data_IF_108680766698
#
_entry.id   IF_108680766698
#
_cell.length_a   1.000
_cell.length_b   1.000
_cell.length_c   1.000
_cell.angle_alpha   90.00
_cell.angle_beta   90.00
_cell.angle_gamma   90.00
#
_symmetry.space_group_name_H-M   'P 1'
#
loop_
_entity.id
_entity.type
_entity.pdbx_description
1 polymer ?
#
# COMPACT_ATOMS: atom_id res chain seq x y z
N UNK A 1 -10.69 20.31 -7.88
CA UNK A 1 -10.86 18.87 -7.11
C UNK A 1 -10.54 17.75 -8.82
N UNK A 2 -11.73 17.85 -9.61
CA UNK A 2 -11.88 16.84 -10.57
C UNK A 2 -10.38 16.68 -11.11
N UNK A 3 -9.47 17.70 -11.55
CA UNK A 3 -8.14 17.76 -12.38
C UNK A 3 -7.43 16.78 -11.65
N UNK A 4 -7.39 16.40 -9.93
CA UNK A 4 -6.57 16.47 -9.17
C UNK A 4 -6.85 14.47 -9.14
N UNK A 5 -7.78 14.38 -9.15
CA UNK A 5 -8.41 13.10 -9.21
C UNK A 5 -8.23 12.38 -10.52
N UNK A 6 -8.73 13.33 -11.22
CA UNK A 6 -7.62 12.34 -12.84
C UNK A 6 -6.62 12.19 -12.74
N UNK A 7 -5.70 13.48 -12.30
CA UNK A 7 -4.04 13.54 -12.14
C UNK A 7 -3.51 12.13 -11.52
N UNK A 8 -4.08 11.93 -10.41
CA UNK A 8 -3.61 10.92 -9.30
C UNK A 8 -4.01 9.31 -10.27
N UNK A 9 -4.99 9.26 -10.35
CA UNK A 9 -5.21 8.03 -11.31
C UNK A 9 -4.39 7.88 -12.81
N UNK A 10 -4.09 9.07 -13.36
CA UNK A 10 -3.06 8.98 -14.08
C UNK A 10 -1.35 8.78 -13.89
N UNK A 11 -1.40 9.17 -12.45
CA UNK A 11 0.08 8.77 -11.59
C UNK A 11 0.05 7.25 -11.15
N UNK A 12 -1.16 6.93 -10.95
CA UNK A 12 -1.26 5.43 -10.31
C UNK A 12 -0.56 4.21 -11.63
N UNK A 13 -1.66 4.76 -13.28
CA UNK A 13 -1.15 4.05 -13.77
C UNK A 13 0.31 3.77 -14.46
N UNK A 14 0.78 5.15 -14.73
CA UNK A 14 1.68 5.31 -14.43
C UNK A 14 3.07 5.20 -13.69
N UNK A 15 2.68 4.48 -12.50
CA UNK A 15 3.90 4.03 -11.65
C UNK A 15 3.37 2.72 -11.74
N UNK A 16 2.22 1.87 -11.83
CA UNK A 16 2.23 0.65 -12.04
C UNK A 16 2.80 0.22 -13.47
N UNK A 17 3.20 0.88 -14.55
CA UNK A 17 3.22 0.55 -16.06
C UNK A 17 4.71 0.32 -15.50
N UNK A 18 5.18 1.74 -15.02
CA UNK A 18 6.67 2.00 -14.77
C UNK A 18 7.24 0.25 -13.69
N UNK A 19 6.63 -0.03 -12.62
CA UNK A 19 6.41 -1.04 -11.99
C UNK A 19 6.75 -2.22 -12.47
N UNK A 20 5.76 -2.27 -13.65
CA UNK A 20 5.36 -3.82 -14.71
C UNK A 20 7.13 -4.04 -15.43
N UNK A 21 7.50 -2.78 -16.34
CA UNK A 21 8.27 -3.27 -16.86
C UNK A 21 9.60 -2.96 -16.02
N UNK A 22 9.84 -2.48 -14.77
CA UNK A 22 10.92 -2.54 -14.18
C UNK A 22 10.99 -3.82 -13.84
N UNK A 23 10.55 -4.80 -13.51
CA UNK A 23 10.41 -6.37 -13.03
C UNK A 23 10.60 -7.05 -14.28
N UNK A 24 9.62 -7.16 -15.48
CA UNK A 24 10.35 -7.40 -16.57
C UNK A 24 11.51 -7.00 -17.28
N UNK A 25 11.80 -6.27 -17.29
CA UNK A 25 13.38 -6.10 -17.65
C UNK A 25 14.55 -6.78 -16.92
N UNK A 26 14.41 -6.71 -15.45
CA UNK A 26 15.01 -7.31 -14.27
C UNK A 26 15.13 -9.05 -14.49
N UNK A 27 13.86 -9.10 -14.91
CA UNK A 27 13.79 -10.46 -15.41
C UNK A 27 14.19 -11.17 -16.64
N UNK A 28 13.91 -10.08 -17.85
CA UNK A 28 15.03 -11.02 -18.90
C UNK A 28 16.20 -10.56 -18.81
N UNK A 29 17.04 -9.69 -18.12
CA UNK A 29 18.60 -9.85 -18.02
C UNK A 29 18.64 -10.75 -17.53
N UNK A 30 18.28 -11.32 -15.95
CA UNK A 30 18.13 -12.60 -15.70
C UNK A 30 18.54 -13.74 -16.53
N UNK A 31 17.24 -13.91 -17.17
CA UNK A 31 16.55 -14.44 -18.61
C UNK A 31 17.91 -14.92 -19.44
N UNK A 32 18.72 -13.90 -19.65
CA UNK A 32 19.60 -13.99 -20.72
C UNK A 32 20.95 -14.31 -19.55
N UNK A 33 21.25 -13.28 -18.81
CA UNK A 33 22.21 -14.19 -17.95
C UNK A 33 22.88 -15.77 -17.68
N UNK A 34 21.68 -16.10 -17.12
CA UNK A 34 21.19 -17.49 -16.65
C UNK A 34 20.64 -18.36 -17.65
N UNK A 35 20.85 -18.13 -18.63
CA UNK A 35 20.27 -18.91 -19.58
C UNK A 35 18.85 -19.79 -19.35
N UNK A 36 18.23 -19.44 -18.83
CA UNK A 36 16.80 -19.71 -18.59
C UNK A 36 16.08 -19.20 -19.07
N UNK A 37 15.42 -19.27 -20.13
CA UNK A 37 14.16 -18.96 -21.13
C UNK A 37 13.03 -18.59 -19.87
N UNK A 38 12.87 -19.59 -19.06
CA UNK A 38 11.57 -19.76 -18.57
C UNK A 38 11.17 -18.41 -17.41
N UNK A 39 12.62 -17.87 -17.28
CA UNK A 39 12.96 -16.74 -16.03
C UNK A 39 11.89 -15.38 -16.88
N UNK A 40 11.76 -15.36 -18.21
CA UNK A 40 10.99 -14.20 -18.75
C UNK A 40 9.47 -14.35 -18.15
N UNK A 41 8.74 -15.50 -19.05
CA UNK A 41 7.57 -15.94 -18.34
C UNK A 41 6.77 -15.39 -17.14
N UNK A 42 7.88 -15.87 -16.19
CA UNK A 42 7.88 -16.03 -14.65
C UNK A 42 8.02 -14.61 -14.10
N UNK A 43 8.74 -14.16 -14.51
CA UNK A 43 9.02 -12.13 -14.53
C UNK A 43 7.31 -11.48 -14.84
N UNK A 44 7.35 -11.94 -15.94
CA UNK A 44 5.93 -11.31 -16.42
C UNK A 44 4.86 -11.44 -15.04
N UNK A 45 4.98 -12.87 -14.87
CA UNK A 45 3.69 -13.28 -14.06
C UNK A 45 3.65 -12.26 -12.69
N UNK A 46 4.93 -12.60 -12.36
CA UNK A 46 5.57 -11.67 -10.66
C UNK A 46 4.64 -10.21 -11.06
N UNK A 47 4.75 -9.50 -12.06
CA UNK A 47 4.78 -8.34 -12.14
C UNK A 47 3.44 -8.12 -12.24
N UNK A 48 2.73 -9.34 -12.76
CA UNK A 48 1.26 -8.95 -12.65
C UNK A 48 0.36 -9.20 -11.71
N UNK A 49 1.17 -10.27 -10.79
CA UNK A 49 0.79 -10.89 -9.54
C UNK A 49 0.89 -9.69 -8.66
N UNK A 50 2.18 -8.85 -8.18
CA UNK A 50 2.58 -7.46 -8.11
C UNK A 50 1.31 -6.16 -8.18
N UNK A 51 1.85 -6.19 -9.39
CA UNK A 51 0.55 -5.05 -9.36
C UNK A 51 -1.01 -5.35 -8.73
N UNK A 52 -1.63 -6.60 -9.24
CA UNK A 52 -3.08 -7.18 -8.75
C UNK A 52 -2.93 -6.96 -7.13
N UNK A 53 -1.82 -7.32 -6.80
CA UNK A 53 -1.75 -7.27 -5.22
C UNK A 53 -1.59 -6.08 -4.71
N UNK A 54 -0.46 -5.37 -4.94
CA UNK A 54 -0.04 -4.12 -5.26
C UNK A 54 -1.36 -3.08 -4.80
N UNK A 55 -2.48 -3.48 -6.15
CA UNK A 55 -3.48 -2.30 -6.10
C UNK A 55 -4.53 -2.55 -5.23
N UNK A 56 -5.09 -3.56 -5.02
CA UNK A 56 -6.13 -4.52 -4.25
C UNK A 56 -5.75 -4.01 -2.65
N UNK A 57 -4.43 -4.26 -2.07
CA UNK A 57 -4.29 -4.42 -0.70
C UNK A 57 -2.75 -3.47 -0.23
N UNK A 58 -3.01 -2.41 -1.14
CA UNK A 58 -1.69 -1.57 -0.58
C UNK A 58 -1.71 -1.11 1.38
N UNK A 59 -2.54 -0.76 1.14
CA UNK A 59 -3.42 -0.44 2.51
C UNK A 59 -2.77 -1.84 3.58
N UNK A 60 -2.88 -2.80 3.48
CA UNK A 60 -1.96 -4.10 4.43
C UNK A 60 -1.01 -3.91 4.33
N UNK A 61 -0.37 -3.67 3.15
CA UNK A 61 1.34 -3.73 2.70
C UNK A 61 1.73 -2.61 3.51
N UNK A 62 1.12 -1.53 3.48
CA UNK A 62 2.12 -0.24 4.14
C UNK A 62 1.89 -0.20 5.83
N UNK A 63 0.76 -1.08 5.57
CA UNK A 63 0.72 -1.39 7.49
C UNK A 63 1.84 -2.05 8.01
N UNK A 64 1.70 -3.39 7.04
CA UNK A 64 3.03 -4.24 7.89
C UNK A 64 4.36 -3.91 7.31
N UNK A 65 4.65 -3.20 6.02
CA UNK A 65 6.07 -2.40 6.04
C UNK A 65 5.93 -1.56 7.03
N UNK A 66 5.44 -0.89 7.53
CA UNK A 66 5.37 0.24 8.73
C UNK A 66 5.78 0.16 10.24
N UNK A 67 5.27 -1.49 10.76
CA UNK A 67 5.25 -1.83 11.59
C UNK A 67 4.28 -1.62 12.73
N UNK A 68 2.87 -0.97 12.27
CA UNK A 68 1.75 -0.93 12.53
C UNK A 68 0.97 -1.82 13.32
N UNK A 69 1.05 -1.36 14.80
CA UNK A 69 0.19 -2.18 15.77
C UNK A 69 -1.30 -1.80 15.83
N UNK A 70 -2.24 -2.53 15.93
CA UNK A 70 -3.38 -2.04 16.61
C UNK A 70 -2.98 -1.42 17.53
N UNK A 71 -4.76 -0.36 17.71
CA UNK A 71 -4.23 0.47 18.82
C UNK A 71 -5.39 0.38 20.19
N UNK A 72 -4.71 -0.51 21.17
CA UNK A 72 -5.66 -0.86 22.32
C UNK A 72 -5.93 0.20 23.21
N UNK A 73 -7.38 0.12 23.78
CA UNK A 73 -7.39 1.03 24.70
C UNK A 73 -6.89 0.70 26.28
N UNK A 74 -6.39 0.08 26.23
CA UNK A 74 -5.09 -0.35 27.60
C UNK A 74 -3.87 -0.07 27.39
N UNK A 75 -3.58 0.62 26.05
CA UNK A 75 -1.81 1.38 26.21
C UNK A 75 -2.31 2.84 25.54
N UNK A 76 -3.25 3.27 24.69
CA UNK A 76 -3.48 4.03 24.16
C UNK A 76 -4.76 4.94 24.03
N UNK A 77 -5.42 4.63 25.30
CA UNK A 77 -6.49 5.13 25.78
C UNK A 77 -7.27 6.63 25.21
N UNK A 78 -6.36 7.37 25.22
CA UNK A 78 -6.84 9.03 24.81
C UNK A 78 -7.05 8.85 23.41
N UNK A 79 -6.21 7.95 22.88
CA UNK A 79 -6.23 8.19 21.17
C UNK A 79 -7.74 7.21 20.57
N UNK A 80 -7.79 5.91 21.04
CA UNK A 80 -8.83 5.51 20.78
C UNK A 80 -10.45 6.09 21.82
N UNK A 81 -9.92 7.04 22.30
CA UNK A 81 -11.71 7.39 23.13
C UNK A 81 -12.20 8.78 22.17
N UNK A 82 -10.87 9.55 21.71
CA UNK A 82 -10.90 10.56 20.63
C UNK A 82 -11.59 10.19 19.41
N UNK A 83 -11.28 9.01 19.13
CA UNK A 83 -11.57 8.76 17.71
C UNK A 83 -13.12 8.36 17.50
N UNK A 84 -13.55 7.44 18.60
CA UNK A 84 -14.59 7.18 18.90
C UNK A 84 -15.50 8.28 19.45
N UNK A 85 -15.00 9.33 19.76
CA UNK A 85 -15.65 10.24 20.23
C UNK A 85 -16.58 10.86 18.78
N UNK A 86 -15.32 11.26 18.01
CA UNK A 86 -15.36 11.71 16.91
C UNK A 86 -16.31 11.01 15.68
N UNK A 87 -16.03 9.60 15.88
CA UNK A 87 -17.00 8.92 14.74
C UNK A 87 -18.32 8.92 15.55
N UNK A 88 -18.50 8.95 16.78
CA UNK A 88 -20.29 9.12 17.57
C UNK A 88 -20.50 10.35 16.96
N UNK A 89 -20.30 11.43 17.07
CA UNK A 89 -20.33 12.81 16.77
C UNK A 89 -20.77 12.85 14.98
N UNK A 90 -19.68 12.22 13.79
CA UNK A 90 -20.27 12.31 12.59
C UNK A 90 -21.19 11.13 12.22
N UNK A 91 -21.78 10.00 13.06
CA UNK A 91 -22.88 9.27 12.74
C UNK A 91 -22.36 8.23 12.20
N UNK A 92 -20.62 7.82 12.13
CA UNK A 92 -19.81 7.05 11.51
C UNK A 92 -19.32 5.74 12.12
N UNK A 93 -19.30 4.56 11.78
CA UNK A 93 -18.98 3.07 12.29
C UNK A 93 -17.54 3.56 12.88
N UNK A 94 -17.21 2.86 13.82
CA UNK A 94 -15.85 2.97 14.56
C UNK A 94 -14.96 2.48 13.46
N UNK A 95 -13.89 2.83 12.99
CA UNK A 95 -12.44 2.06 12.14
C UNK A 95 -11.63 1.65 12.88
N UNK A 96 -10.69 0.58 12.31
CA UNK A 96 -10.06 0.20 12.83
C UNK A 96 -8.89 1.01 13.54
N UNK A 97 -7.99 1.19 14.48
CA UNK A 97 -6.61 2.18 14.63
C UNK A 97 -5.79 1.52 14.78
N UNK A 98 -4.74 1.90 13.73
CA UNK A 98 -2.98 1.39 14.30
C UNK A 98 -2.06 2.56 14.62
N UNK A 99 -1.29 2.08 15.74
CA UNK A 99 -0.37 2.92 16.11
C UNK A 99 1.04 2.76 14.63
N UNK A 100 1.81 3.43 14.55
CA UNK A 100 2.68 3.39 13.57
C UNK A 100 4.23 4.49 15.06
N UNK A 101 4.95 3.76 15.00
CA UNK A 101 5.89 4.28 15.50
C UNK A 101 7.27 4.54 14.97
N UNK A 102 6.84 6.09 15.00
CA UNK A 102 7.85 6.95 14.45
C UNK A 102 8.32 8.29 14.54
N UNK A 103 9.60 8.77 14.49
CA UNK A 103 10.04 9.95 14.69
C UNK A 103 9.17 10.93 14.12
N UNK A 104 8.88 11.03 12.85
CA UNK A 104 7.75 11.91 11.89
C UNK A 104 6.64 12.17 12.32
N UNK A 105 5.95 13.03 13.03
CA UNK A 105 4.32 13.07 13.25
C UNK A 105 3.87 13.06 11.93
N UNK A 106 3.16 12.18 11.51
CA UNK A 106 2.61 12.09 10.41
C UNK A 106 1.18 10.94 10.86
N UNK A 107 -0.08 11.17 10.18
CA UNK A 107 -1.47 10.15 9.97
C UNK A 107 -2.31 10.73 8.82
N UNK A 108 -2.86 9.34 8.40
CA UNK A 108 -3.41 9.09 7.42
C UNK A 108 -4.75 8.31 7.90
N UNK A 109 -5.93 8.63 7.06
CA UNK A 109 -7.07 7.86 7.48
C UNK A 109 -8.00 7.64 5.93
N UNK A 110 -8.27 6.42 5.81
CA UNK A 110 -8.83 5.62 4.90
C UNK A 110 -10.10 4.94 4.60
#
# INVERSE_FOLDING_TARGET
>A
MFDQVASNIRKSWALMFVLAVMVIAVGFVFAQYANYPWLLPAAVLLALVMNIVGYYQSDKIVLAISGARPATKSEEAYLVNTVEGLALAADLPLTRIYVIDNTAPNTFAT
#
